data_IF_408884792453
#
_entry.id   IF_408884792453
#
_cell.length_a   1.000
_cell.length_b   1.000
_cell.length_c   1.000
_cell.angle_alpha   90.00
_cell.angle_beta   90.00
_cell.angle_gamma   90.00
#
_symmetry.space_group_name_H-M   'P 1'
#
loop_
_entity.id
_entity.type
_entity.pdbx_description
1 polymer ?
#
# COMPACT_ATOMS: atom_id res chain seq x y z
N UNK A 1 2.99 -15.15 20.80
CA UNK A 1 3.01 -13.92 20.81
C UNK A 1 1.38 -13.28 20.15
N UNK A 2 0.39 -12.63 20.42
CA UNK A 2 -0.68 -12.30 20.14
C UNK A 2 -0.14 -10.80 19.06
N UNK A 3 -0.20 -10.90 18.17
CA UNK A 3 0.14 -9.68 17.52
C UNK A 3 -0.77 -8.97 17.44
N UNK A 4 -2.18 -9.01 17.58
CA UNK A 4 -3.53 -8.46 17.40
C UNK A 4 -3.48 -7.91 18.64
N UNK A 5 -3.51 -8.02 19.84
CA UNK A 5 -3.20 -7.54 21.28
C UNK A 5 -2.18 -6.59 21.62
N UNK A 6 -0.95 -6.77 20.81
CA UNK A 6 0.37 -5.73 20.92
C UNK A 6 -0.56 -4.32 19.58
N UNK A 7 -1.24 -4.65 19.06
CA UNK A 7 -1.56 -3.28 18.10
C UNK A 7 -2.67 -2.66 18.62
N UNK A 8 -3.21 -3.19 19.34
CA UNK A 8 -4.96 -2.97 20.20
C UNK A 8 -4.00 -1.80 21.19
N UNK A 9 -2.62 -2.49 21.70
CA UNK A 9 -2.36 -1.80 23.14
C UNK A 9 -1.59 -0.37 21.98
N UNK A 10 -1.50 -0.22 21.00
CA UNK A 10 -0.58 0.83 20.49
C UNK A 10 -1.44 2.24 20.16
N UNK A 11 -0.91 3.06 20.44
CA UNK A 11 -1.95 5.03 19.80
C UNK A 11 -2.63 4.53 18.91
N UNK A 12 -3.91 5.28 18.45
CA UNK A 12 -4.38 5.52 17.84
C UNK A 12 -3.75 5.67 16.59
N UNK A 13 -2.64 6.91 16.66
CA UNK A 13 -1.80 7.65 15.56
C UNK A 13 -1.05 6.52 15.02
N UNK A 14 -0.32 5.50 16.07
CA UNK A 14 0.97 4.53 15.99
C UNK A 14 -0.20 3.61 15.23
N UNK A 15 -1.53 2.99 15.31
CA UNK A 15 -2.26 1.97 14.92
C UNK A 15 -2.26 2.35 13.11
N UNK A 16 -2.80 3.75 13.06
CA UNK A 16 -3.23 4.52 11.81
C UNK A 16 -1.62 4.85 10.81
N UNK A 17 -0.21 4.82 11.74
CA UNK A 17 0.58 4.45 11.01
C UNK A 17 1.04 3.36 10.27
N UNK A 18 0.62 2.59 11.05
CA UNK A 18 0.84 0.66 10.76
C UNK A 18 0.28 0.51 9.46
N UNK A 19 -1.05 0.33 9.45
CA UNK A 19 -2.12 0.69 8.53
C UNK A 19 -1.62 1.14 7.57
N UNK A 20 -1.14 2.30 7.36
CA UNK A 20 -0.78 3.94 6.16
C UNK A 20 0.35 3.15 5.54
N UNK A 21 1.53 2.51 6.65
CA UNK A 21 3.12 1.41 6.36
C UNK A 21 2.41 0.61 4.86
N UNK A 22 1.62 0.03 5.94
CA UNK A 22 0.64 -1.25 5.38
C UNK A 22 0.33 -1.59 3.69
N UNK A 23 -0.52 -0.49 3.68
CA UNK A 23 -0.88 0.18 2.74
C UNK A 23 -0.14 0.52 1.35
N UNK A 24 0.93 1.44 1.91
CA UNK A 24 1.45 1.23 1.13
C UNK A 24 2.74 0.67 0.64
N UNK A 25 3.18 -0.37 0.79
CA UNK A 25 3.85 -1.95 0.75
C UNK A 25 3.15 -2.45 -0.59
N UNK A 26 1.66 -2.38 0.13
CA UNK A 26 0.90 -2.84 -0.82
C UNK A 26 0.90 -2.12 -2.11
N UNK A 27 0.83 -0.98 -2.22
CA UNK A 27 0.90 -0.05 -3.26
C UNK A 27 2.35 -0.30 -3.99
N UNK A 28 3.08 -0.56 -3.23
CA UNK A 28 4.77 -0.61 -3.88
C UNK A 28 4.43 -1.78 -4.43
N UNK A 29 4.22 -3.46 -4.23
CA UNK A 29 3.91 -4.45 -4.34
C UNK A 29 2.96 -4.49 -6.00
N UNK A 30 2.00 -3.35 -5.95
CA UNK A 30 0.74 -3.67 -7.44
C UNK A 30 2.16 -2.74 -8.58
N UNK A 31 2.74 -1.55 -8.02
CA UNK A 31 3.22 -1.09 -8.86
C UNK A 31 4.34 -1.70 -9.58
N UNK A 32 5.50 -2.67 -8.90
CA UNK A 32 6.11 -3.62 -9.31
C UNK A 32 5.41 -5.00 -10.12
N UNK A 33 4.19 -5.15 -9.72
CA UNK A 33 3.61 -6.27 -10.59
C UNK A 33 3.13 -5.64 -12.05
N UNK A 34 2.61 -4.61 -12.12
CA UNK A 34 2.37 -3.84 -13.06
C UNK A 34 3.77 -3.40 -14.10
N UNK A 35 4.69 -3.00 -13.93
CA UNK A 35 6.41 -3.05 -14.39
C UNK A 35 6.18 -4.37 -14.81
N UNK A 36 6.24 -5.56 -14.26
CA UNK A 36 6.12 -6.94 -14.41
C UNK A 36 5.27 -7.23 -15.69
N UNK A 37 4.45 -6.72 -15.59
CA UNK A 37 3.05 -7.35 -16.76
C UNK A 37 3.31 -6.53 -17.70
N UNK A 38 3.74 -5.10 -17.88
CA UNK A 38 4.43 -4.28 -19.19
C UNK A 38 5.48 -4.89 -19.66
N UNK A 39 6.48 -5.31 -19.08
CA UNK A 39 7.26 -6.45 -19.50
C UNK A 39 7.25 -7.64 -20.30
N UNK A 40 6.21 -7.96 -19.96
CA UNK A 40 6.54 -8.97 -20.71
C UNK A 40 4.82 -8.75 -21.98
N UNK A 41 4.45 -7.61 -21.99
CA UNK A 41 3.47 -7.62 -22.64
C UNK A 41 3.75 -7.74 -24.16
N UNK A 42 3.81 -8.96 -24.50
CA UNK A 42 4.40 -8.87 -25.89
C UNK A 42 2.96 -8.28 -27.06
N UNK A 43 3.74 -7.47 -27.85
CA UNK A 43 3.06 -6.78 -29.18
C UNK A 43 2.11 -7.42 -29.66
N UNK A 44 2.51 -8.55 -30.28
CA UNK A 44 1.84 -9.29 -30.55
C UNK A 44 0.08 -10.53 -30.19
N UNK A 45 0.24 -9.86 -28.68
CA UNK A 45 -1.05 -10.26 -27.55
C UNK A 45 -1.43 -9.40 -27.06
N UNK A 46 -1.84 -7.98 -27.30
CA UNK A 46 -2.37 -6.92 -26.87
C UNK A 46 -3.86 -7.42 -26.73
N UNK A 47 -4.68 -8.45 -27.06
CA UNK A 47 -5.94 -8.48 -26.56
C UNK A 47 -5.83 -9.64 -25.24
N UNK A 48 -4.66 -9.59 -24.53
CA UNK A 48 -4.68 -10.31 -22.99
C UNK A 48 -5.18 -9.14 -22.30
N UNK A 49 -6.80 -9.21 -22.01
CA UNK A 49 -7.07 -8.17 -20.98
C UNK A 49 -6.44 -8.90 -19.23
N UNK A 50 -5.30 -8.93 -18.63
CA UNK A 50 -4.98 -9.35 -18.05
C UNK A 50 -5.78 -8.77 -16.73
N UNK A 51 -6.40 -9.88 -15.99
CA UNK A 51 -7.30 -10.05 -15.02
C UNK A 51 -7.07 -9.26 -13.78
N UNK A 52 -5.86 -8.53 -13.35
CA UNK A 52 -6.29 -7.60 -12.26
C UNK A 52 -5.61 -6.22 -12.59
N UNK A 53 -6.13 -4.85 -12.19
CA UNK A 53 -5.95 -3.30 -12.61
C UNK A 53 -4.71 -3.38 -11.67
N UNK A 54 -3.74 -3.67 -11.80
CA UNK A 54 -2.40 -2.65 -10.91
C UNK A 54 -2.39 -1.68 -10.83
N UNK A 55 -2.51 -0.42 -11.68
CA UNK A 55 -2.34 0.54 -11.85
C UNK A 55 -3.45 1.18 -10.51
N UNK A 56 -4.21 0.56 -10.99
CA UNK A 56 -5.77 0.93 -9.79
C UNK A 56 -6.00 0.81 -8.73
N UNK A 57 -5.03 -0.62 -8.12
CA UNK A 57 -4.85 -1.17 -7.32
C UNK A 57 -3.63 -0.03 -6.30
N UNK A 58 -2.65 0.23 -7.32
CA UNK A 58 -1.59 0.98 -6.81
C UNK A 58 -2.04 2.33 -5.85
N UNK A 59 -2.93 3.01 -7.38
CA UNK A 59 -3.77 4.69 -6.95
C UNK A 59 -4.35 4.18 -5.61
N UNK A 60 -5.24 3.20 -5.33
CA UNK A 60 -6.21 3.13 -4.32
C UNK A 60 -5.34 3.09 -2.90
N UNK A 61 -4.13 2.17 -3.04
CA UNK A 61 -3.41 1.93 -1.67
C UNK A 61 -2.45 2.89 -1.81
N UNK A 62 -1.94 3.50 -2.77
CA UNK A 62 -0.90 4.69 -2.40
C UNK A 62 -1.73 6.36 -1.79
N UNK A 63 -3.02 6.53 -2.47
CA UNK A 63 -3.52 7.57 -1.68
C UNK A 63 -4.14 7.29 -0.48
N UNK A 64 -4.62 5.94 -0.17
CA UNK A 64 -5.57 5.76 1.13
C UNK A 64 -3.73 5.51 1.97
N UNK A 65 -2.92 4.66 1.58
CA UNK A 65 -2.37 4.70 2.72
C UNK A 65 -1.09 6.11 3.04
N UNK A 66 -0.75 6.82 2.05
CA UNK A 66 -0.12 7.92 1.99
C UNK A 66 -0.67 9.32 3.23
N UNK A 67 -2.48 9.09 2.73
CA UNK A 67 -3.36 10.09 3.48
C UNK A 67 -3.46 9.34 4.73
N UNK A 68 -3.24 8.06 5.10
CA UNK A 68 -3.28 7.39 6.73
C UNK A 68 -2.03 8.32 6.81
N UNK A 69 -0.59 7.55 6.48
CA UNK A 69 0.74 8.78 7.01
C UNK A 69 1.11 9.78 7.10
N UNK A 70 0.23 10.87 5.97
CA UNK A 70 0.33 12.12 6.38
C UNK A 70 -0.46 12.64 7.32
N UNK A 71 -1.68 11.78 8.32
CA UNK A 71 -2.02 12.26 9.50
C UNK A 71 -1.60 11.86 10.61
N UNK A 72 -0.65 10.42 10.46
CA UNK A 72 0.04 10.10 11.24
C UNK A 72 1.41 10.00 11.72
N UNK A 73 2.38 10.54 10.76
CA UNK A 73 4.07 10.93 10.73
C UNK A 73 4.10 12.03 11.75
N UNK A 74 2.91 13.10 11.75
CA UNK A 74 3.55 14.21 12.57
C UNK A 74 3.34 14.11 13.88
N UNK A 75 2.13 13.60 13.79
CA UNK A 75 2.07 12.73 15.53
C UNK A 75 3.19 11.92 16.16
N UNK A 76 3.30 10.40 15.08
CA UNK A 76 4.03 9.76 15.60
C UNK A 76 5.78 10.32 15.73
N UNK A 77 6.36 11.20 15.06
CA UNK A 77 7.47 11.82 14.57
C UNK A 77 7.52 13.09 16.06
N UNK A 78 6.34 13.45 16.14
CA UNK A 78 6.34 14.85 17.23
C UNK A 78 6.58 14.15 18.34
N UNK A 79 6.21 12.94 18.40
CA UNK A 79 6.12 11.91 20.20
C UNK A 79 7.23 11.41 20.03
N UNK A 80 8.11 11.80 19.04
CA UNK A 80 9.23 11.10 20.07
C UNK A 80 10.25 12.17 19.97
#
# INVERSE_FOLDING_TARGET
>A
MDIVAQFELLSDAAQLAWTGAALWVLAGIAAVMERRRAKRRDVARLEQVGWVPWTSLFMLAAIAGGGCLAMSLPVVLGGL
#
